data_IF_647243722696
#
_entry.id   IF_647243722696
#
_cell.length_a   1.000
_cell.length_b   1.000
_cell.length_c   1.000
_cell.angle_alpha   90.00
_cell.angle_beta   90.00
_cell.angle_gamma   90.00
#
_symmetry.space_group_name_H-M   'P 1'
#
loop_
_entity.id
_entity.type
_entity.pdbx_description
1 polymer ?
#
# COMPACT_ATOMS: atom_id res chain seq x y z
N UNK A 1 -19.16 13.26 -4.10
CA UNK A 1 -18.51 14.47 -3.71
C UNK A 1 -18.80 15.24 -2.76
N UNK A 2 -17.63 15.38 -2.00
CA UNK A 2 -17.55 16.27 -0.92
C UNK A 2 -16.25 17.32 -1.09
N UNK A 3 -16.27 18.74 -1.04
CA UNK A 3 -14.95 19.40 -1.25
C UNK A 3 -14.52 19.82 0.29
N UNK A 4 -13.56 19.53 1.19
CA UNK A 4 -12.87 20.08 2.21
C UNK A 4 -13.58 21.43 2.73
N UNK A 5 -14.29 21.61 3.59
CA UNK A 5 -14.40 22.97 3.80
C UNK A 5 -13.10 23.77 4.63
N UNK A 6 -13.71 25.24 3.82
CA UNK A 6 -12.42 25.65 3.98
C UNK A 6 -11.28 26.18 5.15
N UNK A 7 -11.95 26.23 6.36
CA UNK A 7 -11.75 26.69 7.85
C UNK A 7 -11.48 25.48 8.45
N UNK A 8 -11.59 23.99 8.21
CA UNK A 8 -10.87 23.12 9.25
C UNK A 8 -9.73 23.11 9.46
N UNK A 9 -9.07 22.71 10.51
CA UNK A 9 -7.57 21.79 10.75
C UNK A 9 -7.08 21.16 9.51
N UNK A 10 -6.43 21.33 9.05
CA UNK A 10 -5.48 21.16 7.80
C UNK A 10 -4.92 19.64 8.72
N UNK A 11 -5.73 18.40 8.83
CA UNK A 11 -5.01 17.10 9.38
C UNK A 11 -3.96 17.21 9.00
N UNK A 12 -2.97 17.10 10.33
CA UNK A 12 -1.74 17.09 10.16
C UNK A 12 -0.50 15.32 9.76
N UNK A 13 -1.35 14.20 9.88
CA UNK A 13 -1.35 13.24 9.29
C UNK A 13 -2.48 12.17 8.86
N UNK A 14 -2.38 11.80 8.00
CA UNK A 14 -3.12 10.72 7.25
C UNK A 14 -2.82 9.23 7.65
N UNK A 15 -3.27 8.35 8.05
CA UNK A 15 -3.00 6.92 8.13
C UNK A 15 -4.22 6.06 7.42
N UNK A 16 -4.03 4.86 7.21
CA UNK A 16 -4.77 3.91 6.99
C UNK A 16 -5.25 3.09 7.67
N UNK A 17 -6.49 2.92 7.80
CA UNK A 17 -6.54 1.87 8.84
C UNK A 17 -7.79 1.05 8.50
N UNK A 18 -7.39 -0.26 9.18
CA UNK A 18 -8.83 -1.55 8.66
C UNK A 18 -9.71 -0.73 9.36
N UNK A 19 -10.89 -0.85 9.36
CA UNK A 19 -12.30 -0.81 10.35
C UNK A 19 -12.69 -1.83 10.86
N UNK A 20 -12.39 -2.47 11.95
CA UNK A 20 -12.92 -3.59 12.30
C UNK A 20 -14.61 -3.50 12.38
N UNK A 21 -15.47 -2.95 12.68
CA UNK A 21 -16.43 -2.75 12.82
C UNK A 21 -17.27 -1.35 12.34
N UNK A 22 -18.40 -1.67 11.20
CA UNK A 22 -18.77 -0.46 11.13
C UNK A 22 -20.81 0.08 11.30
N UNK A 23 -21.01 0.84 11.73
CA UNK A 23 -22.04 0.25 12.18
C UNK A 23 -23.15 1.91 12.07
N UNK A 24 -23.76 1.97 10.64
CA UNK A 24 -24.50 3.21 10.34
C UNK A 24 -25.39 3.57 11.00
N UNK A 25 -26.32 2.90 11.78
CA UNK A 25 -27.44 3.55 12.40
C UNK A 25 -27.04 3.97 13.75
N UNK A 26 -26.19 3.79 14.29
CA UNK A 26 -25.53 4.63 15.23
C UNK A 26 -24.35 5.52 14.86
N UNK A 27 -24.05 5.84 13.71
CA UNK A 27 -22.80 6.39 12.72
C UNK A 27 -21.41 6.01 13.60
N UNK A 28 -21.04 5.09 14.36
CA UNK A 28 -20.12 4.50 14.43
C UNK A 28 -19.12 4.03 13.98
N UNK A 29 -17.78 3.99 14.11
CA UNK A 29 -16.71 2.92 12.96
C UNK A 29 -15.78 2.39 14.13
N UNK A 30 -15.14 1.13 14.30
CA UNK A 30 -14.17 0.80 15.15
C UNK A 30 -12.74 0.78 14.53
N UNK A 31 -12.28 0.94 15.19
CA UNK A 31 -10.60 1.17 14.34
C UNK A 31 -9.14 0.69 15.14
N UNK A 32 -8.74 -0.22 15.12
CA UNK A 32 -8.08 -0.83 16.22
C UNK A 32 -6.27 -0.16 16.08
N UNK A 33 -5.46 0.64 16.62
CA UNK A 33 -4.47 1.03 16.93
C UNK A 33 -3.65 0.26 17.85
N UNK A 34 -2.12 -0.68 16.85
CA UNK A 34 -0.92 -0.93 17.53
C UNK A 34 -0.18 0.23 17.90
N UNK A 35 -0.11 0.48 19.40
CA UNK A 35 0.59 1.23 20.51
C UNK A 35 2.14 1.31 20.62
N UNK A 36 2.51 0.50 19.58
CA UNK A 36 3.81 -0.07 19.36
C UNK A 36 4.56 0.88 18.49
N UNK A 37 5.70 1.60 18.54
CA UNK A 37 6.02 2.60 17.53
C UNK A 37 6.42 4.34 17.57
N UNK A 38 7.00 4.79 17.28
CA UNK A 38 7.08 6.12 17.28
C UNK A 38 6.40 6.96 16.04
N UNK A 39 5.23 7.81 16.02
CA UNK A 39 4.25 8.61 15.07
C UNK A 39 3.35 8.79 15.50
N UNK A 40 2.35 9.48 14.39
CA UNK A 40 1.68 10.46 14.94
C UNK A 40 0.38 9.56 15.16
N UNK A 41 0.17 8.82 14.81
CA UNK A 41 -1.22 7.96 14.91
C UNK A 41 -1.25 6.76 16.34
N UNK A 42 0.24 6.47 16.15
CA UNK A 42 0.49 5.81 17.87
C UNK A 42 0.51 6.47 19.06
N UNK A 43 1.14 7.96 18.36
CA UNK A 43 1.07 9.17 19.64
C UNK A 43 -0.42 9.72 19.94
N UNK A 44 -1.23 9.65 18.68
CA UNK A 44 -2.46 10.20 19.04
C UNK A 44 -3.38 9.25 19.67
N UNK A 45 -3.28 7.89 19.34
CA UNK A 45 -4.20 6.84 20.22
C UNK A 45 -3.90 6.67 21.37
N UNK A 46 -2.70 6.88 21.93
CA UNK A 46 -1.72 6.97 22.96
C UNK A 46 -2.58 7.87 24.03
N UNK A 47 -3.06 9.30 23.32
CA UNK A 47 -3.69 10.28 24.24
C UNK A 47 -4.72 10.47 23.78
N UNK A 48 -5.83 9.38 22.97
CA UNK A 48 -7.24 9.49 22.54
C UNK A 48 -8.25 9.33 23.89
N UNK A 49 -9.06 10.47 24.19
CA UNK A 49 -10.36 10.82 24.69
C UNK A 49 -11.54 10.83 24.77
N UNK A 50 -12.42 10.83 25.08
CA UNK A 50 -14.08 11.11 24.65
C UNK A 50 -14.44 12.61 24.37
N UNK A 51 -14.36 13.34 23.08
CA UNK A 51 -14.33 14.72 22.34
C UNK A 51 -13.26 14.69 21.52
N UNK A 52 -12.26 13.91 21.49
CA UNK A 52 -10.99 13.77 20.36
C UNK A 52 -11.90 14.11 18.99
N UNK A 53 -11.33 14.57 18.00
CA UNK A 53 -11.61 14.57 16.57
C UNK A 53 -10.56 13.68 15.73
N UNK A 54 -11.09 12.81 14.95
CA UNK A 54 -10.38 12.40 13.96
C UNK A 54 -11.39 12.36 12.47
N UNK A 55 -10.37 12.48 11.63
CA UNK A 55 -10.96 12.65 10.19
C UNK A 55 -11.19 11.74 9.37
N UNK A 56 -12.42 10.78 9.20
CA UNK A 56 -12.38 9.82 8.36
C UNK A 56 -12.28 9.90 7.15
N UNK A 57 -11.74 9.55 6.01
CA UNK A 57 -11.93 9.52 4.53
C UNK A 57 -12.52 8.03 4.28
N UNK A 58 -13.81 8.20 3.56
CA UNK A 58 -14.03 7.08 3.24
C UNK A 58 -13.37 6.36 2.06
N UNK A 59 -13.88 4.90 1.66
CA UNK A 59 -13.18 4.31 0.26
C UNK A 59 -13.32 5.07 -0.35
N UNK A 60 -11.26 5.58 -1.45
CA UNK A 60 -11.36 5.88 -2.56
C UNK A 60 -11.83 4.71 -3.52
N UNK A 61 -11.89 5.41 -4.81
CA UNK A 61 -12.37 4.54 -6.03
C UNK A 61 -10.84 3.16 -5.89
N UNK A 62 -11.47 2.05 -5.67
CA UNK A 62 -10.65 0.80 -5.19
C UNK A 62 -9.89 0.42 -6.44
N UNK A 63 -8.35 -0.32 -6.69
CA UNK A 63 -8.06 -1.06 -7.70
C UNK A 63 -8.77 -1.96 -8.01
N UNK A 64 -9.48 -2.33 -8.96
CA UNK A 64 -10.15 -3.40 -9.41
C UNK A 64 -9.14 -4.42 -10.04
N UNK A 65 -9.21 -5.33 -9.39
CA UNK A 65 -8.36 -6.53 -9.50
C UNK A 65 -8.98 -7.12 -11.27
N UNK A 66 -8.34 -7.28 -12.11
CA UNK A 66 -8.60 -7.83 -12.92
C UNK A 66 -8.25 -9.69 -12.72
N UNK A 67 -9.69 -10.32 -12.64
CA UNK A 67 -9.58 -11.76 -12.35
C UNK A 67 -9.88 -12.28 -13.37
N UNK A 68 -9.42 -11.68 -15.00
CA UNK A 68 -9.04 -12.09 -16.09
C UNK A 68 -7.54 -12.49 -16.53
N UNK A 69 -7.19 -11.50 -15.96
CA UNK A 69 -5.08 -12.22 -15.79
C UNK A 69 -5.05 -13.19 -14.80
N UNK A 70 -4.17 -14.16 -15.65
CA UNK A 70 -3.95 -15.58 -15.04
C UNK A 70 -2.46 -15.08 -14.42
N UNK A 71 -1.85 -14.25 -14.54
CA UNK A 71 -0.15 -13.57 -13.05
C UNK A 71 -0.21 -12.53 -12.89
N UNK A 72 0.14 -12.27 -11.90
CA UNK A 72 -0.24 -11.25 -10.75
C UNK A 72 1.31 -10.87 -10.41
N UNK A 73 1.95 -9.59 -10.06
CA UNK A 73 3.31 -9.17 -9.43
C UNK A 73 2.81 -7.88 -8.65
N UNK A 74 2.94 -8.42 -7.57
CA UNK A 74 2.61 -7.10 -5.99
C UNK A 74 3.31 -6.79 -5.86
N UNK A 75 4.14 -5.36 -5.70
CA UNK A 75 5.32 -5.20 -5.26
C UNK A 75 4.63 -3.90 -4.54
N UNK A 76 5.10 -4.08 -3.06
CA UNK A 76 4.48 -3.63 -1.58
C UNK A 76 5.43 -2.89 -1.02
N UNK A 77 5.38 -2.03 -0.07
CA UNK A 77 5.73 -2.06 1.73
C UNK A 77 4.87 -2.60 2.10
N UNK A 78 5.31 -1.73 3.68
CA UNK A 78 4.46 -2.63 4.68
C UNK A 78 3.21 -1.96 4.78
N UNK A 79 2.81 -0.31 3.91
CA UNK A 79 2.05 0.40 4.14
C UNK A 79 0.71 -0.26 3.59
N UNK A 80 1.26 -1.03 2.57
CA UNK A 80 0.31 -1.54 1.12
C UNK A 80 -0.07 -2.94 1.68
N UNK A 81 -0.09 -3.44 2.57
CA UNK A 81 0.18 -4.90 2.92
C UNK A 81 -1.86 -4.88 3.19
N UNK A 82 -2.50 -4.50 3.38
CA UNK A 82 -4.05 -4.38 3.49
C UNK A 82 -4.48 -4.49 1.70
N UNK A 83 -4.09 -3.91 1.20
CA UNK A 83 -4.37 -3.71 0.18
C UNK A 83 -3.78 -4.93 -0.78
N UNK A 84 -2.68 -5.57 -0.46
CA UNK A 84 -2.41 -6.61 -0.94
C UNK A 84 -3.26 -7.76 -0.70
N UNK A 85 -3.71 -7.58 0.71
CA UNK A 85 -4.32 -9.15 0.93
C UNK A 85 -5.69 -9.06 0.61
N UNK A 86 -6.16 -7.50 0.47
CA UNK A 86 -7.32 -7.78 -0.35
C UNK A 86 -7.17 -7.81 -2.22
N UNK A 87 -6.24 -7.57 -2.89
CA UNK A 87 -5.71 -8.60 -4.43
C UNK A 87 -6.02 -9.96 -4.07
N UNK A 88 -5.09 -10.04 -3.04
CA UNK A 88 -4.81 -11.81 -3.13
C UNK A 88 -6.23 -12.40 -2.66
N UNK A 89 -7.23 -12.04 -2.23
CA UNK A 89 -8.53 -12.53 -1.50
C UNK A 89 -9.55 -12.50 -3.02
N UNK A 90 -9.14 -11.75 -3.50
CA UNK A 90 -10.40 -11.72 -5.00
C UNK A 90 -9.53 -12.17 -6.03
N UNK A 91 -8.22 -12.99 -6.01
CA UNK A 91 -8.03 -13.41 -7.25
C UNK A 91 -8.81 -15.24 -7.31
N UNK A 92 -8.97 -15.58 -8.26
CA UNK A 92 -9.42 -17.01 -8.88
C UNK A 92 -8.74 -18.04 -8.25
N UNK A 93 -8.99 -19.09 -7.96
CA UNK A 93 -8.15 -20.27 -8.02
C UNK A 93 -6.67 -20.56 -9.16
N UNK A 94 -7.00 -20.16 -10.38
CA UNK A 94 -6.17 -20.59 -11.38
C UNK A 94 -5.49 -19.81 -11.82
N UNK A 95 -5.02 -18.27 -10.63
CA UNK A 95 -4.25 -16.99 -10.73
C UNK A 95 -3.24 -17.78 -10.22
N UNK A 96 -1.90 -16.87 -10.53
CA UNK A 96 -0.33 -17.28 -10.25
C UNK A 96 -0.57 -15.49 -9.48
N UNK A 97 0.27 -15.35 -8.22
CA UNK A 97 0.11 -14.67 -7.52
C UNK A 97 2.02 -13.98 -7.30
N UNK A 98 2.63 -13.39 -7.41
CA UNK A 98 3.97 -12.85 -7.05
C UNK A 98 4.01 -11.84 -5.87
N UNK A 99 4.61 -12.18 -5.17
CA UNK A 99 4.68 -10.66 -4.05
C UNK A 99 6.19 -10.63 -3.40
N UNK A 100 6.41 -9.09 -3.83
CA UNK A 100 7.55 -8.92 -3.48
C UNK A 100 7.29 -7.46 -2.31
N UNK A 101 7.85 -7.84 -1.31
CA UNK A 101 6.60 -7.48 -0.06
C UNK A 101 7.73 -6.74 1.30
N UNK A 102 8.62 -5.28 0.90
CA UNK A 102 9.33 -4.44 1.81
C UNK A 102 8.46 -4.45 3.10
N UNK A 103 9.51 -4.58 3.87
CA UNK A 103 8.53 -4.22 5.80
C UNK A 103 10.17 -3.96 6.60
N UNK A 104 9.75 -3.67 7.60
CA UNK A 104 10.59 -2.71 8.94
C UNK A 104 11.60 -3.87 9.37
N UNK A 105 10.92 -5.06 9.17
CA UNK A 105 12.28 -6.44 9.80
C UNK A 105 11.31 -7.58 9.42
N UNK A 106 12.06 -8.70 9.38
CA UNK A 106 11.79 -10.40 9.20
C UNK A 106 10.84 -10.78 10.32
N UNK A 107 10.43 -9.48 11.17
CA UNK A 107 9.56 -10.17 12.49
C UNK A 107 7.98 -9.64 11.69
N UNK A 108 7.96 -9.01 10.80
CA UNK A 108 6.83 -8.82 10.20
C UNK A 108 5.96 -9.47 9.50
N UNK A 109 6.90 -10.74 8.82
CA UNK A 109 6.41 -11.52 8.01
C UNK A 109 5.03 -12.43 8.52
N UNK A 110 3.83 -12.88 7.95
CA UNK A 110 2.95 -13.10 8.07
C UNK A 110 1.96 -13.90 6.77
N UNK A 111 1.55 -15.21 7.04
CA UNK A 111 1.02 -16.43 6.20
C UNK A 111 0.12 -15.52 5.23
N UNK A 112 0.16 -15.16 4.08
CA UNK A 112 -0.87 -14.55 3.16
C UNK A 112 -1.18 -15.43 2.54
N UNK A 113 -3.08 -15.45 2.06
CA UNK A 113 -4.08 -16.29 1.63
C UNK A 113 -4.19 -16.28 -0.20
N UNK A 114 -4.44 -16.73 -0.52
CA UNK A 114 -5.35 -16.88 -1.90
C UNK A 114 -5.82 -17.95 -2.42
N UNK A 115 -6.48 -17.71 -3.30
CA UNK A 115 -7.09 -19.17 -3.74
C UNK A 115 -6.08 -19.92 -4.87
N UNK A 116 -5.39 -19.01 -5.67
CA UNK A 116 -4.94 -19.05 -6.52
C UNK A 116 -3.28 -19.52 -6.09
N UNK A 117 -2.24 -19.59 -6.83
CA UNK A 117 -0.60 -19.91 -6.18
C UNK A 117 -0.48 -18.52 -6.21
N UNK A 118 0.40 -18.97 -5.00
CA UNK A 118 1.15 -17.50 -3.97
C UNK A 118 2.38 -18.06 -4.30
N UNK A 119 3.42 -17.22 -3.86
CA UNK A 119 4.97 -16.67 -3.64
C UNK A 119 4.98 -15.48 -3.66
N UNK A 120 5.52 -15.83 -2.07
CA UNK A 120 5.65 -13.91 -1.31
C UNK A 120 7.44 -14.35 -1.09
N UNK A 121 8.04 -13.19 -1.25
CA UNK A 121 9.15 -12.54 -1.03
C UNK A 121 9.20 -11.53 0.00
N UNK A 122 9.68 -11.46 1.11
CA UNK A 122 10.05 -10.88 2.27
C UNK A 122 11.20 -9.82 2.01
N UNK A 123 11.30 -8.85 1.66
CA UNK A 123 12.08 -7.64 1.79
C UNK A 123 12.38 -6.89 2.74
N UNK A 124 13.46 -7.07 4.06
CA UNK A 124 14.01 -6.09 5.03
C UNK A 124 14.16 -4.78 4.67
N UNK A 125 13.85 -4.28 4.88
CA UNK A 125 14.23 -2.35 4.71
C UNK A 125 15.16 -1.90 5.86
N UNK A 126 14.64 -2.08 7.52
CA UNK A 126 14.84 -1.50 8.53
C UNK A 126 14.31 -0.26 8.55
N UNK A 127 14.41 0.50 9.30
CA UNK A 127 13.74 1.37 10.40
C UNK A 127 14.14 2.94 9.32
N UNK A 128 15.19 2.81 9.15
CA UNK A 128 15.42 4.32 8.09
C UNK A 128 14.39 4.04 6.97
N UNK A 129 13.46 5.55 6.82
CA UNK A 129 12.32 5.70 6.32
C UNK A 129 13.34 6.19 4.76
N UNK A 130 14.34 6.56 4.81
CA UNK A 130 15.43 7.26 3.52
C UNK A 130 15.49 5.58 2.59
N UNK A 131 15.45 5.03 3.50
CA UNK A 131 16.19 3.87 2.49
C UNK A 131 15.04 2.21 1.59
N UNK A 132 13.71 3.43 1.94
CA UNK A 132 12.38 3.40 1.16
C UNK A 132 12.44 3.06 -0.59
N UNK A 133 11.70 1.60 -0.78
CA UNK A 133 11.99 1.31 -2.53
C UNK A 133 13.28 0.59 -2.56
N UNK A 134 14.64 0.53 -1.60
CA UNK A 134 15.12 -0.19 -1.87
C UNK A 134 15.85 -1.30 -2.33
N UNK A 135 15.19 -2.16 -1.29
CA UNK A 135 14.92 -3.67 -1.23
C UNK A 135 14.35 -3.92 -2.29
N UNK A 136 13.15 -2.90 -2.72
CA UNK A 136 12.22 -3.96 -4.17
C UNK A 136 13.21 -3.68 -5.03
N UNK A 137 13.88 -2.17 -5.33
CA UNK A 137 14.54 -1.84 -6.55
C UNK A 137 15.62 -3.01 -6.53
N UNK A 138 16.46 -3.46 -5.85
CA UNK A 138 17.39 -4.45 -5.66
C UNK A 138 17.06 -5.85 -6.34
N UNK A 139 15.83 -6.28 -5.65
CA UNK A 139 14.99 -7.60 -6.19
C UNK A 139 14.62 -7.42 -6.97
N UNK A 140 14.33 -6.75 -8.10
CA UNK A 140 13.92 -6.52 -9.15
C UNK A 140 15.52 -6.60 -10.26
N UNK A 141 16.53 -5.43 -9.72
CA UNK A 141 17.86 -6.08 -10.80
C UNK A 141 18.28 -7.22 -10.07
N UNK A 142 18.26 -7.82 -9.21
CA UNK A 142 18.64 -9.06 -9.03
C UNK A 142 18.30 -10.46 -9.87
N UNK A 143 17.16 -9.94 -10.40
CA UNK A 143 16.32 -11.30 -11.48
C UNK A 143 14.77 -11.59 -10.64
N UNK A 144 14.55 -10.86 -9.62
CA UNK A 144 13.04 -11.24 -9.26
C UNK A 144 12.29 -11.36 -11.08
N UNK A 145 10.97 -12.53 -11.00
CA UNK A 145 10.49 -12.73 -11.79
C UNK A 145 9.66 -11.70 -12.24
N UNK A 146 9.43 -11.46 -13.58
CA UNK A 146 8.47 -10.54 -14.02
C UNK A 146 7.95 -11.14 -14.90
N UNK A 147 6.63 -12.13 -14.87
CA UNK A 147 6.39 -12.41 -16.21
C UNK A 147 5.63 -11.80 -17.22
N UNK A 148 5.21 -12.39 -18.45
CA UNK A 148 5.57 -11.71 -19.65
C UNK A 148 4.07 -11.02 -19.62
N UNK A 149 3.16 -11.48 -19.09
CA UNK A 149 1.87 -11.23 -19.12
C UNK A 149 0.95 -10.71 -17.96
N UNK A 150 1.77 -10.65 -16.65
CA UNK A 150 1.86 -10.35 -15.66
C UNK A 150 1.04 -8.95 -15.31
N UNK A 151 -0.57 -9.09 -14.76
CA UNK A 151 -1.11 -7.42 -14.26
C UNK A 151 0.02 -7.03 -12.46
N UNK A 152 0.32 -5.80 -12.57
CA UNK A 152 1.32 -5.33 -11.97
C UNK A 152 1.09 -4.21 -10.95
N UNK A 153 0.36 -4.47 -9.70
CA UNK A 153 0.12 -3.50 -8.82
C UNK A 153 1.23 -3.20 -7.58
N UNK A 154 1.81 -1.55 -7.76
CA UNK A 154 3.18 -1.06 -7.35
C UNK A 154 2.31 0.17 -6.43
N UNK A 155 2.49 -0.31 -4.99
CA UNK A 155 1.96 0.40 -3.92
C UNK A 155 3.00 0.37 -2.84
N UNK A 156 3.61 1.63 -2.57
CA UNK A 156 4.75 2.31 -1.48
C UNK A 156 4.95 3.20 -1.41
N UNK A 157 6.47 3.79 -0.99
CA UNK A 157 6.27 4.95 -0.69
C UNK A 157 6.45 6.01 -1.82
N UNK A 158 5.68 7.08 -2.30
CA UNK A 158 5.76 8.09 -3.39
C UNK A 158 6.85 8.05 -4.59
N UNK A 159 7.83 8.88 -3.87
CA UNK A 159 9.42 8.76 -4.66
C UNK A 159 9.69 7.54 -5.27
N UNK A 160 9.34 6.12 -4.26
CA UNK A 160 10.13 4.91 -4.40
C UNK A 160 9.13 4.27 -5.44
N UNK A 161 7.87 4.64 -5.37
CA UNK A 161 6.78 4.04 -6.56
C UNK A 161 7.34 4.80 -7.73
N UNK A 162 7.28 5.74 -7.81
CA UNK A 162 8.05 6.67 -9.10
C UNK A 162 9.61 6.49 -9.57
N UNK A 163 10.20 5.95 -9.04
CA UNK A 163 12.08 5.14 -9.13
C UNK A 163 11.65 3.83 -9.75
N UNK A 164 10.82 2.87 -8.93
CA UNK A 164 10.92 1.49 -9.41
C UNK A 164 9.56 1.60 -10.51
N UNK A 165 8.65 2.35 -10.80
CA UNK A 165 7.77 2.22 -11.88
C UNK A 165 8.22 3.04 -13.22
N UNK A 166 9.61 3.74 -13.26
CA UNK A 166 10.32 4.14 -14.44
C UNK A 166 11.28 3.00 -14.40
N UNK A 167 11.76 2.15 -13.51
CA UNK A 167 12.86 1.21 -13.65
C UNK A 167 11.89 -0.33 -14.64
N UNK A 168 11.03 -0.32 -14.33
CA UNK A 168 9.73 -1.27 -14.42
C UNK A 168 9.78 -1.11 -16.69
N UNK A 169 9.63 -0.15 -16.58
CA UNK A 169 9.27 0.45 -18.03
C UNK A 169 10.48 0.93 -18.57
N UNK A 170 11.39 1.61 -18.05
CA UNK A 170 12.77 1.64 -19.21
C UNK A 170 13.85 0.90 -19.01
N UNK A 171 14.20 -0.14 -17.99
CA UNK A 171 15.36 -1.20 -17.56
C UNK A 171 14.75 -2.00 -17.80
N UNK A 172 13.51 -2.89 -17.55
CA UNK A 172 13.05 -3.81 -17.87
C UNK A 172 11.99 -4.09 -18.83
N UNK A 173 11.64 -2.98 -19.69
CA UNK A 173 11.14 -3.08 -20.77
C UNK A 173 9.47 -3.43 -20.49
N UNK A 174 9.25 -3.13 -18.84
CA UNK A 174 7.35 -3.31 -19.17
C UNK A 174 6.67 -2.11 -19.80
N UNK A 175 5.30 -2.93 -20.24
CA UNK A 175 4.67 -2.05 -20.79
C UNK A 175 3.66 -1.10 -19.60
N UNK A 176 3.54 0.19 -19.73
CA UNK A 176 2.63 1.52 -18.78
C UNK A 176 1.35 0.57 -18.41
N UNK A 177 0.90 0.18 -19.03
CA UNK A 177 -0.63 -0.35 -19.01
C UNK A 177 -1.03 -1.02 -18.27
N UNK A 178 0.50 -2.31 -18.02
CA UNK A 178 0.42 -3.46 -17.18
C UNK A 178 0.46 -2.64 -15.66
N UNK A 179 1.34 -1.48 -15.39
CA UNK A 179 1.31 -0.89 -14.45
C UNK A 179 0.33 -0.14 -13.49
N UNK A 180 -0.03 -0.61 -12.66
CA UNK A 180 -1.33 0.36 -11.70
C UNK A 180 0.23 0.74 -10.41
N UNK A 181 0.40 1.99 -10.77
CA UNK A 181 1.01 2.68 -9.34
C UNK A 181 0.34 3.70 -7.89
N UNK A 182 0.81 3.34 -7.22
CA UNK A 182 0.64 4.33 -5.95
C UNK A 182 1.30 4.50 -5.00
N UNK A 183 1.33 5.89 -4.66
CA UNK A 183 1.84 6.28 -3.90
C UNK A 183 1.10 6.54 -2.54
N UNK A 184 1.33 6.04 -1.59
CA UNK A 184 0.48 5.55 -0.26
C UNK A 184 1.20 6.49 0.78
N UNK A 185 2.61 7.15 0.76
CA UNK A 185 2.99 7.71 2.13
C UNK A 185 4.23 8.88 0.67
N UNK A 186 4.90 9.81 1.62
CA UNK A 186 6.40 10.24 1.17
C UNK A 186 6.94 10.83 2.44
N UNK A 187 8.53 10.93 1.99
CA UNK A 187 9.19 10.92 3.01
C UNK A 187 9.42 12.43 2.77
N UNK A 188 9.60 12.86 4.11
CA UNK A 188 9.20 14.36 4.70
C UNK A 188 8.02 15.35 3.62
N UNK A 189 7.22 14.19 3.43
CA UNK A 189 5.99 15.15 3.46
C UNK A 189 4.81 14.70 3.91
N UNK A 190 4.41 15.44 5.05
CA UNK A 190 3.11 15.07 5.83
C UNK A 190 2.33 15.72 5.03
N UNK A 191 1.09 14.39 4.69
CA UNK A 191 -0.25 14.44 4.26
C UNK A 191 0.29 14.25 2.33
N UNK A 192 0.88 13.29 2.03
CA UNK A 192 0.86 13.03 0.15
C UNK A 192 -0.21 12.73 -0.10
N UNK A 193 -1.17 12.84 -1.14
CA UNK A 193 -2.23 12.53 -1.30
C UNK A 193 -1.91 10.98 -2.21
N UNK A 194 -2.41 9.56 -1.66
CA UNK A 194 -2.45 8.77 -1.84
C UNK A 194 -3.13 8.49 -3.45
N UNK A 195 -3.38 9.48 -4.07
CA UNK A 195 -3.50 9.26 -5.34
C UNK A 195 -2.59 9.84 -6.47
N UNK A 196 -1.49 9.94 -6.05
CA UNK A 196 -0.15 10.01 -6.91
C UNK A 196 -0.04 8.24 -8.13
N UNK A 197 -0.96 8.09 -8.59
CA UNK A 197 -0.93 7.48 -9.39
C UNK A 197 0.32 7.36 -10.52
N UNK A 198 1.50 8.92 -10.58
CA UNK A 198 2.31 8.57 -11.39
C UNK A 198 2.47 8.11 -13.23
N UNK A 199 1.57 9.25 -13.09
CA UNK A 199 1.00 9.53 -14.27
C UNK A 199 1.44 10.78 -14.90
N UNK A 200 2.26 11.51 -14.15
CA UNK A 200 3.44 12.65 -14.70
C UNK A 200 4.55 12.06 -15.08
N UNK A 201 4.65 11.43 -16.41
CA UNK A 201 5.87 10.98 -17.31
C UNK A 201 5.48 10.84 -18.50
#
# INVERSE_FOLDING_TARGET
>A
MGRPLPDGPRAVSMRTYTPLAVRPETLEVDVDFVLHGEGPASTWAAQAAVGNVLFLMGPGPGYAVDTAATRHLLIADDSALPAVETILAALPGGAQAQVLLEVISAAEQRALHSAGSLDVTWLPRGTDHRTAGLPLEKALREGAAIPADARIYLACEAAAMRRIRQMLISELGVDRSRIVGRGYWKLDVVNHPDHDYGDDS
#
